data_IF_068365778876
#
_entry.id   IF_068365778876
#
_cell.length_a   1.000
_cell.length_b   1.000
_cell.length_c   1.000
_cell.angle_alpha   90.00
_cell.angle_beta   90.00
_cell.angle_gamma   90.00
#
_symmetry.space_group_name_H-M   'P 1'
#
loop_
_entity.id
_entity.type
_entity.pdbx_description
1 polymer ?
#
# COMPACT_ATOMS: atom_id res chain seq x y z
N UNK A 1 8.69 -2.27 24.90
CA UNK A 1 9.01 -1.76 23.42
C UNK A 1 8.13 -2.27 22.78
N UNK A 2 7.81 -1.73 21.41
CA UNK A 2 6.97 -2.56 20.55
C UNK A 2 8.15 -3.39 19.39
N UNK A 3 7.42 -4.13 19.37
CA UNK A 3 8.48 -5.10 17.89
C UNK A 3 8.74 -4.22 16.86
N UNK A 4 9.68 -4.67 15.52
CA UNK A 4 9.63 -3.73 14.70
C UNK A 4 8.75 -3.84 14.06
N UNK A 5 8.32 -2.82 12.91
CA UNK A 5 6.68 -2.90 12.28
C UNK A 5 6.84 -4.31 11.09
N UNK A 6 5.51 -4.97 11.15
CA UNK A 6 4.97 -6.14 10.82
C UNK A 6 4.40 -4.77 9.12
N UNK A 7 5.21 -5.09 8.16
CA UNK A 7 5.09 -4.52 6.63
C UNK A 7 4.40 -5.55 5.80
N UNK A 8 3.23 -4.98 5.05
CA UNK A 8 2.48 -5.44 3.75
C UNK A 8 2.17 -4.59 2.83
N UNK A 9 2.20 -5.53 1.67
CA UNK A 9 1.64 -4.55 0.25
C UNK A 9 0.36 -4.67 0.02
N UNK A 10 -0.41 -3.83 -0.56
CA UNK A 10 -1.96 -4.37 -1.34
C UNK A 10 -1.67 -3.58 -2.55
N UNK A 11 -2.44 -4.15 -3.15
CA UNK A 11 -2.84 -3.97 -4.78
C UNK A 11 -4.63 -3.79 -5.46
N UNK A 12 -4.81 -4.52 -4.08
CA UNK A 12 -6.42 -4.07 -4.21
C UNK A 12 -7.20 -5.84 -4.59
N UNK A 13 -6.50 -6.57 -5.44
CA UNK A 13 -6.55 -7.79 -5.22
C UNK A 13 -7.05 -9.02 -3.97
N UNK A 14 -7.78 -9.88 -4.19
CA UNK A 14 -8.15 -10.60 -2.54
C UNK A 14 -7.19 -11.19 -1.86
N UNK A 15 -5.93 -11.44 -2.72
CA UNK A 15 -5.01 -11.82 -2.32
C UNK A 15 -3.98 -11.40 -1.11
N UNK A 16 -3.74 -10.17 -1.63
CA UNK A 16 -3.25 -9.02 -1.15
C UNK A 16 -4.06 -8.52 0.29
N UNK A 17 -5.61 -8.69 0.12
CA UNK A 17 -6.54 -8.00 1.22
C UNK A 17 -6.20 -9.58 2.43
N UNK A 18 -6.17 -10.13 2.07
CA UNK A 18 -5.85 -11.43 2.87
C UNK A 18 -4.54 -11.61 3.62
N UNK A 19 -3.65 -11.23 2.76
CA UNK A 19 -2.13 -10.91 3.41
C UNK A 19 -1.89 -10.02 4.66
N UNK A 20 -2.89 -8.52 3.93
CA UNK A 20 -3.33 -7.64 4.83
C UNK A 20 -3.75 -7.98 6.35
N UNK A 21 -4.96 -9.02 5.84
CA UNK A 21 -5.47 -9.77 7.41
C UNK A 21 -4.39 -10.36 8.33
N UNK A 22 -3.84 -10.96 7.34
CA UNK A 22 -3.05 -12.34 8.16
C UNK A 22 -2.11 -11.22 8.87
N UNK A 23 -1.38 -9.82 8.32
CA UNK A 23 -0.10 -9.03 8.77
C UNK A 23 -1.13 -7.90 9.96
N UNK A 24 -2.21 -7.65 9.89
CA UNK A 24 -2.83 -7.01 11.31
C UNK A 24 -3.24 -8.14 12.41
N UNK A 25 -3.54 -9.28 12.51
CA UNK A 25 -3.75 -10.80 13.52
C UNK A 25 -1.95 -10.53 13.51
N UNK A 26 -1.17 -10.66 13.11
CA UNK A 26 0.24 -10.58 13.86
C UNK A 26 1.25 -9.43 14.16
N UNK A 27 0.76 -8.69 13.74
CA UNK A 27 0.73 -7.30 14.43
C UNK A 27 0.31 -7.11 15.99
N UNK A 28 -0.91 -7.45 15.89
CA UNK A 28 -1.75 -7.74 17.25
C UNK A 28 -0.83 -8.09 18.36
N UNK A 29 -0.57 -9.72 17.81
CA UNK A 29 -0.21 -11.11 18.54
C UNK A 29 1.00 -10.51 18.99
N UNK A 30 2.06 -9.85 18.39
CA UNK A 30 3.46 -9.27 18.59
C UNK A 30 3.33 -8.07 19.37
N UNK A 31 2.67 -6.94 19.29
CA UNK A 31 2.79 -5.89 20.00
C UNK A 31 3.38 -5.07 19.12
N UNK A 32 3.14 -5.05 17.49
CA UNK A 32 3.84 -4.64 16.64
C UNK A 32 3.32 -3.24 15.77
N UNK A 33 3.48 -2.57 15.09
CA UNK A 33 2.83 -1.43 14.14
C UNK A 33 2.84 -2.26 13.41
N UNK A 34 1.73 -1.82 12.71
CA UNK A 34 1.02 -2.67 11.13
C UNK A 34 1.37 -1.07 10.06
N UNK A 35 2.55 -1.45 9.17
CA UNK A 35 2.34 -0.74 7.95
C UNK A 35 2.24 -0.98 6.60
N UNK A 36 0.65 -0.60 6.01
CA UNK A 36 0.49 -1.03 5.04
C UNK A 36 0.68 -0.15 3.29
N UNK A 37 1.59 -0.88 2.62
CA UNK A 37 1.89 0.17 1.45
C UNK A 37 1.52 -0.39 0.30
N UNK A 38 1.36 0.48 -0.56
CA UNK A 38 0.49 0.33 -1.89
C UNK A 38 1.68 0.73 -3.24
N UNK A 39 2.41 -0.03 -3.63
CA UNK A 39 3.58 0.38 -4.99
C UNK A 39 2.59 0.82 -6.08
N UNK A 40 2.69 2.29 -7.04
CA UNK A 40 2.53 2.86 -7.72
C UNK A 40 3.29 1.91 -9.03
N UNK A 41 2.40 1.37 -9.88
CA UNK A 41 3.43 1.04 -10.82
C UNK A 41 2.98 2.24 -11.98
N UNK A 42 4.24 3.36 -11.90
CA UNK A 42 4.52 4.28 -13.19
C UNK A 42 5.54 4.00 -13.66
N UNK A 43 4.97 3.78 -14.80
CA UNK A 43 6.07 3.39 -16.11
C UNK A 43 7.39 4.11 -15.72
N UNK A 44 8.36 3.37 -16.06
CA UNK A 44 9.47 3.87 -15.93
C UNK A 44 9.70 5.32 -16.82
N UNK A 45 9.83 5.40 -17.68
CA UNK A 45 9.67 6.51 -18.81
C UNK A 45 9.11 7.69 -18.05
N UNK A 46 7.81 7.77 -16.93
CA UNK A 46 7.54 8.62 -16.18
C UNK A 46 8.24 8.50 -14.86
N UNK A 47 8.36 7.55 -14.56
CA UNK A 47 9.63 7.63 -13.06
C UNK A 47 11.26 8.25 -13.07
N UNK A 48 11.70 8.12 -14.58
CA UNK A 48 12.87 8.88 -14.74
C UNK A 48 12.77 9.82 -15.72
N UNK A 49 11.65 10.19 -16.48
CA UNK A 49 11.25 11.43 -17.41
C UNK A 49 11.45 13.08 -16.98
N UNK A 50 12.45 13.80 -17.87
CA UNK A 50 12.56 15.04 -18.23
C UNK A 50 11.05 15.76 -17.63
N UNK A 51 10.44 15.12 -17.86
CA UNK A 51 8.45 16.10 -17.59
C UNK A 51 7.86 15.29 -16.89
N UNK A 52 7.74 15.91 -15.39
CA UNK A 52 6.86 15.52 -14.14
C UNK A 52 5.33 14.65 -15.03
N UNK A 53 5.24 13.38 -14.54
CA UNK A 53 3.68 12.93 -14.96
C UNK A 53 2.36 14.38 -14.55
N UNK A 54 1.56 14.47 -15.13
CA UNK A 54 0.22 15.39 -14.81
C UNK A 54 -0.29 15.41 -13.88
N UNK A 55 -0.86 16.13 -13.22
CA UNK A 55 -1.12 16.29 -11.34
C UNK A 55 -2.10 15.33 -11.41
N UNK A 56 -3.23 15.31 -12.81
CA UNK A 56 -4.22 14.62 -12.03
C UNK A 56 -4.19 12.88 -12.53
N UNK A 57 -2.98 12.53 -12.92
CA UNK A 57 -2.59 11.16 -13.65
C UNK A 57 -1.95 10.78 -12.04
N UNK A 58 -0.87 11.68 -11.50
CA UNK A 58 -0.30 11.37 -9.71
C UNK A 58 -1.36 11.36 -9.02
N UNK A 59 -2.74 12.11 -9.01
CA UNK A 59 -3.91 12.04 -7.80
C UNK A 59 -4.53 10.66 -8.39
N UNK A 60 -4.33 10.11 -9.41
CA UNK A 60 -5.43 9.32 -10.26
C UNK A 60 -4.84 8.17 -9.26
N UNK A 61 -3.51 7.94 -9.23
CA UNK A 61 -3.17 6.89 -8.38
C UNK A 61 -3.09 7.06 -7.35
N UNK A 62 -2.40 8.00 -6.80
CA UNK A 62 -2.88 7.96 -5.31
C UNK A 62 -4.51 7.73 -4.98
N UNK A 63 -5.40 7.73 -5.54
CA UNK A 63 -6.74 7.62 -4.92
C UNK A 63 -6.79 6.13 -5.59
N UNK A 64 -6.30 5.69 -6.25
CA UNK A 64 -6.52 3.75 -6.33
C UNK A 64 -5.73 3.40 -5.48
N UNK A 65 -4.52 3.28 -4.84
CA UNK A 65 -3.80 3.49 -3.32
C UNK A 65 -4.84 3.46 -2.19
N UNK A 66 -5.76 4.81 -2.03
CA UNK A 66 -6.20 5.09 -1.15
C UNK A 66 -7.31 4.13 -0.69
N UNK A 67 -7.74 3.77 -2.42
CA UNK A 67 -9.09 2.52 -2.36
C UNK A 67 -8.50 1.81 -1.24
N UNK A 68 -7.44 1.21 -1.80
CA UNK A 68 -6.97 -0.17 -1.77
C UNK A 68 -6.55 -0.41 -0.49
N UNK A 69 -6.36 0.52 0.06
CA UNK A 69 -5.79 1.09 2.10
C UNK A 69 -7.09 0.64 1.97
N UNK A 70 -8.51 1.28 2.15
CA UNK A 70 -9.59 1.12 2.84
C UNK A 70 -10.48 -0.42 2.45
N UNK A 71 -10.00 -0.81 1.91
CA UNK A 71 -10.73 -2.45 1.44
C UNK A 71 -9.94 -2.74 2.29
N UNK A 72 -8.82 -2.80 2.84
CA UNK A 72 -8.04 -3.99 3.38
C UNK A 72 -7.98 -3.59 5.08
N UNK A 73 -8.48 -2.27 5.32
CA UNK A 73 -8.75 -1.88 6.61
C UNK A 73 -10.40 -2.29 7.39
N UNK A 74 -11.66 -3.26 6.25
CA UNK A 74 -12.46 -3.47 6.52
C UNK A 74 -12.31 -5.24 6.60
#
# INVERSE_FOLDING_TARGET
MTGPPIVTGVDGSAESLDAVRWAARTARLRGAPLEVVHALDVPALLAGGVVPPPDELVDALRARGRRALRTAQE
#
